data_IF_079588139474
#
_entry.id   IF_079588139474
#
_cell.length_a   1.000
_cell.length_b   1.000
_cell.length_c   1.000
_cell.angle_alpha   90.00
_cell.angle_beta   90.00
_cell.angle_gamma   90.00
#
_symmetry.space_group_name_H-M   'P 1'
#
loop_
_entity.id
_entity.type
_entity.pdbx_description
1 polymer ?
#
# COMPACT_ATOMS: atom_id res chain seq x y z
N UNK A 1 -9.17 -0.65 -5.74
CA UNK A 1 -9.74 -0.03 -6.81
C UNK A 1 -11.63 0.07 -6.47
N UNK A 2 -11.95 -0.80 -5.60
CA UNK A 2 -13.71 -0.64 -5.52
C UNK A 2 -13.66 0.71 -4.62
N UNK A 3 -13.42 1.01 -3.21
CA UNK A 3 -13.10 2.10 -2.47
C UNK A 3 -13.23 3.27 -3.71
N UNK A 4 -12.29 3.51 -4.33
CA UNK A 4 -12.62 4.76 -4.94
C UNK A 4 -13.88 4.93 -6.28
N UNK A 5 -13.91 3.82 -6.07
CA UNK A 5 -15.61 3.42 -7.10
C UNK A 5 -16.30 3.61 -6.27
N UNK A 6 -16.72 3.70 -5.25
CA UNK A 6 -17.98 3.49 -4.36
C UNK A 6 -17.53 5.13 -3.93
N UNK A 7 -16.48 5.66 -3.75
CA UNK A 7 -16.82 7.66 -3.62
C UNK A 7 -17.04 7.74 -4.71
N UNK A 8 -16.77 7.43 -6.18
CA UNK A 8 -17.99 7.66 -7.13
C UNK A 8 -19.01 7.70 -7.14
N UNK A 9 -19.46 6.93 -6.82
CA UNK A 9 -20.99 6.24 -6.28
C UNK A 9 -21.95 6.77 -5.50
N UNK A 10 -21.29 8.02 -4.91
CA UNK A 10 -21.60 8.57 -3.81
C UNK A 10 -21.25 7.37 -2.38
N UNK A 11 -20.87 7.03 -2.06
CA UNK A 11 -20.61 6.21 -0.66
C UNK A 11 -19.50 7.03 0.22
N UNK A 12 -19.91 7.42 1.50
CA UNK A 12 -19.21 8.04 1.92
C UNK A 12 -18.62 7.35 3.16
N UNK A 13 -18.81 6.31 3.35
CA UNK A 13 -18.40 5.64 4.45
C UNK A 13 -18.16 3.93 4.18
N UNK A 14 -17.18 3.73 4.90
CA UNK A 14 -16.39 2.01 4.15
C UNK A 14 -16.18 1.38 5.82
N UNK A 15 -17.23 -0.09 6.18
CA UNK A 15 -16.58 -1.06 6.75
C UNK A 15 -15.46 -2.01 5.59
N UNK A 16 -14.80 -2.33 5.99
CA UNK A 16 -13.60 -3.17 5.38
C UNK A 16 -12.74 -3.90 6.25
N UNK A 17 -12.39 -5.05 6.50
CA UNK A 17 -11.59 -5.77 7.07
C UNK A 17 -10.35 -6.11 6.01
N UNK A 18 -10.08 -5.82 4.88
CA UNK A 18 -8.83 -6.15 3.89
C UNK A 18 -7.62 -5.46 4.34
N UNK A 19 -7.36 -4.30 4.89
CA UNK A 19 -6.39 -3.75 5.24
C UNK A 19 -5.52 -4.69 6.20
N UNK A 20 -6.63 -5.27 7.53
CA UNK A 20 -5.98 -6.12 8.27
C UNK A 20 -5.29 -7.36 7.55
N UNK A 21 -6.63 -8.03 7.05
CA UNK A 21 -6.73 -9.39 7.03
C UNK A 21 -5.45 -9.60 5.86
N UNK A 22 -5.26 -8.53 5.02
CA UNK A 22 -4.23 -8.42 3.83
C UNK A 22 -2.91 -8.56 4.41
N UNK A 23 -2.59 -7.96 5.34
CA UNK A 23 -1.46 -7.79 6.38
C UNK A 23 -0.94 -9.29 6.75
N UNK A 24 -1.88 -9.50 7.61
CA UNK A 24 -1.89 -10.74 7.92
C UNK A 24 -1.30 -12.08 7.39
N UNK A 25 -1.89 -11.90 5.90
CA UNK A 25 -1.18 -13.13 4.83
C UNK A 25 -0.29 -12.17 4.43
N UNK A 26 0.46 -10.94 4.76
CA UNK A 26 1.92 -10.51 3.78
C UNK A 26 1.49 -9.77 2.56
N UNK A 27 0.46 -9.61 2.47
CA UNK A 27 -0.55 -9.01 1.14
C UNK A 27 -0.10 -7.99 1.64
N UNK A 28 0.81 -6.45 1.31
CA UNK A 28 0.73 -5.12 1.28
C UNK A 28 0.21 -3.97 0.53
N UNK A 29 -0.08 -3.06 0.49
CA UNK A 29 -0.71 -2.16 -0.51
C UNK A 29 -0.05 -1.06 -0.69
N UNK A 30 0.75 -0.81 -2.06
CA UNK A 30 1.44 0.28 -2.51
C UNK A 30 0.83 1.07 -3.29
N UNK A 31 1.90 2.60 -3.39
CA UNK A 31 1.35 3.07 -4.56
C UNK A 31 1.21 2.61 -6.18
N UNK A 32 2.19 2.25 -5.95
CA UNK A 32 2.21 1.03 -7.31
C UNK A 32 1.68 -0.32 -7.40
N UNK A 33 0.44 -0.18 -6.71
CA UNK A 33 -0.19 -1.63 -6.19
C UNK A 33 0.12 -2.56 -5.47
N UNK A 34 -0.28 -3.91 -5.42
CA UNK A 34 0.28 -4.71 -4.25
C UNK A 34 1.37 -5.20 -4.08
N UNK A 35 1.70 -5.69 -3.23
CA UNK A 35 3.22 -6.38 -3.29
C UNK A 35 3.04 -7.78 -1.87
N UNK A 36 3.44 -8.99 -2.11
CA UNK A 36 3.43 -10.09 -1.37
C UNK A 36 4.79 -9.99 -0.47
N UNK A 37 5.07 -9.93 0.58
CA UNK A 37 6.34 -9.47 1.32
C UNK A 37 6.97 -11.11 1.83
N UNK A 38 5.82 -12.40 1.17
CA UNK A 38 7.31 -12.91 1.90
C UNK A 38 7.68 -13.93 -0.05
N UNK A 39 7.76 -13.00 -1.11
CA UNK A 39 8.48 -13.39 -2.35
C UNK A 39 9.92 -13.07 -1.58
N UNK A 40 10.76 -13.84 -2.49
CA UNK A 40 12.02 -13.99 -2.76
C UNK A 40 12.94 -13.47 -3.21
N UNK A 41 12.06 -12.20 -4.18
CA UNK A 41 12.50 -10.58 -4.36
C UNK A 41 12.91 -9.90 -3.85
N UNK A 42 11.89 -9.68 -2.22
CA UNK A 42 12.51 -9.03 -1.42
C UNK A 42 13.59 -9.69 -0.42
N UNK A 43 14.43 -10.38 -0.34
CA UNK A 43 15.03 -11.05 0.61
C UNK A 43 16.40 -9.72 0.78
N UNK A 44 16.71 -9.04 -0.33
CA UNK A 44 17.89 -8.34 -0.06
C UNK A 44 17.25 -6.68 -0.53
N UNK A 45 16.25 -6.62 -0.34
CA UNK A 45 15.13 -5.08 -0.96
C UNK A 45 15.43 -4.39 0.26
N UNK A 46 16.22 -3.29 0.52
CA UNK A 46 16.24 -2.30 1.40
C UNK A 46 15.57 -1.35 1.08
N UNK A 47 14.48 -1.00 0.22
CA UNK A 47 13.51 -0.25 -0.16
C UNK A 47 12.54 -0.42 0.76
N UNK A 48 11.60 0.80 1.51
CA UNK A 48 10.66 0.74 1.84
C UNK A 48 9.66 -0.14 1.41
N UNK A 49 8.15 -0.31 2.24
CA UNK A 49 7.21 -1.27 1.74
C UNK A 49 6.54 -0.41 0.46
N UNK A 50 6.30 0.90 0.27
CA UNK A 50 5.69 1.81 -0.68
C UNK A 50 6.86 2.84 -0.59
N UNK A 51 7.65 3.55 -1.90
CA UNK A 51 8.90 4.65 -1.38
C UNK A 51 7.49 6.14 -1.08
N UNK A 52 6.54 5.97 -1.84
CA UNK A 52 5.38 7.11 -1.68
C UNK A 52 5.04 7.06 -0.18
N UNK A 53 4.96 6.29 0.67
CA UNK A 53 4.35 6.41 1.56
C UNK A 53 5.27 6.71 2.83
N UNK A 54 4.23 7.58 3.70
CA UNK A 54 4.94 8.68 4.13
C UNK A 54 4.52 7.78 6.40
N UNK A 55 4.07 6.97 5.85
CA UNK A 55 3.74 6.12 7.76
C UNK A 55 4.81 5.55 8.00
N UNK A 56 5.05 5.41 8.89
CA UNK A 56 6.55 5.13 9.78
C UNK A 56 6.84 3.97 9.44
N UNK A 57 6.14 2.80 9.38
CA UNK A 57 6.90 1.73 8.47
C UNK A 57 8.07 1.89 7.33
N UNK A 58 7.79 2.35 6.51
CA UNK A 58 8.20 3.01 5.37
C UNK A 58 9.20 3.55 5.53
N UNK A 59 9.02 4.33 6.75
CA UNK A 59 10.24 6.07 6.89
C UNK A 59 11.35 4.87 7.76
N UNK A 60 10.91 3.53 8.39
CA UNK A 60 11.99 2.60 9.73
C UNK A 60 12.70 1.79 8.95
N UNK A 61 11.63 0.87 8.51
CA UNK A 61 12.01 -0.52 8.10
C UNK A 61 11.69 -0.47 6.37
N UNK A 62 13.12 -1.75 5.62
CA UNK A 62 12.65 -2.23 4.77
C UNK A 62 11.71 -3.40 4.21
N UNK A 63 11.93 -3.84 2.88
CA UNK A 63 11.13 -5.08 2.33
C UNK A 63 11.83 -6.13 3.35
N UNK A 64 12.94 -5.75 3.09
CA UNK A 64 13.74 -7.24 3.41
C UNK A 64 13.69 -7.80 4.76
N UNK A 65 13.91 -6.69 5.83
CA UNK A 65 13.41 -6.55 7.19
C UNK A 65 12.04 -6.89 7.47
N UNK A 66 10.66 -6.83 6.64
CA UNK A 66 9.23 -6.78 6.69
C UNK A 66 9.49 -8.12 6.25
N UNK A 67 9.94 -8.81 5.29
CA UNK A 67 9.79 -10.44 4.82
C UNK A 67 10.66 -11.08 5.83
N UNK A 68 11.64 -10.91 6.53
CA UNK A 68 12.56 -11.31 7.46
C UNK A 68 11.23 -11.82 8.45
N UNK A 69 11.30 -10.91 8.88
CA UNK A 69 9.92 -10.95 10.23
C UNK A 69 8.49 -11.88 9.90
N UNK A 70 8.36 -11.46 9.26
CA UNK A 70 6.77 -12.29 8.54
C UNK A 70 7.57 -13.66 8.17
N UNK A 71 8.46 -13.82 7.55
CA UNK A 71 8.91 -15.72 7.56
C UNK A 71 9.05 -16.23 8.60
N UNK A 72 9.86 -15.34 9.53
CA UNK A 72 10.43 -16.01 11.10
C UNK A 72 9.21 -16.10 11.89
N UNK A 73 8.00 -16.07 11.41
CA UNK A 73 6.58 -16.00 12.21
C UNK A 73 6.34 -15.02 13.49
N UNK A 74 7.22 -13.77 13.41
CA UNK A 74 7.30 -12.95 14.64
C UNK A 74 6.03 -11.72 14.07
N UNK A 75 5.35 -11.83 15.34
CA UNK A 75 4.34 -11.12 15.67
C UNK A 75 4.49 -9.27 15.06
N UNK A 76 5.70 -9.04 15.24
CA UNK A 76 6.00 -7.60 15.15
C UNK A 76 6.09 -7.46 13.87
N UNK A 77 5.93 -8.59 12.60
CA UNK A 77 5.89 -8.37 11.19
C UNK A 77 4.44 -7.89 10.87
N UNK A 78 3.25 -8.59 11.65
CA UNK A 78 2.08 -8.61 11.37
C UNK A 78 1.80 -7.51 11.90
N UNK A 79 2.38 -6.70 12.94
CA UNK A 79 1.76 -5.51 13.11
C UNK A 79 2.27 -4.36 12.52
N UNK A 80 3.63 -4.49 11.96
CA UNK A 80 3.96 -3.24 11.11
C UNK A 80 3.55 -3.43 9.79
N UNK A 81 2.99 -4.62 8.95
CA UNK A 81 2.13 -4.40 7.89
C UNK A 81 0.76 -4.26 7.88
N UNK A 82 0.31 -4.15 9.07
CA UNK A 82 -1.21 -3.97 9.86
C UNK A 82 -0.89 -2.31 9.72
N UNK A 83 -0.15 -1.78 10.36
CA UNK A 83 0.05 -0.20 10.66
C UNK A 83 0.47 0.35 9.03
N UNK A 84 1.17 -0.58 8.04
CA UNK A 84 1.55 0.31 6.85
C UNK A 84 -0.10 -0.08 6.03
N UNK A 85 -0.46 -1.13 6.27
CA UNK A 85 -2.20 -1.09 5.22
C UNK A 85 -2.88 -0.15 5.77
N UNK A 86 -3.13 -0.29 6.79
CA UNK A 86 -4.11 0.91 7.46
C UNK A 86 -3.81 2.21 7.14
N UNK A 87 -2.57 2.77 7.30
CA UNK A 87 -2.01 3.96 6.91
C UNK A 87 -2.54 4.32 5.86
N UNK A 88 -2.14 3.32 4.64
CA UNK A 88 -2.22 3.59 3.07
C UNK A 88 -3.62 3.94 2.95
N UNK A 89 -4.60 2.85 3.39
CA UNK A 89 -5.62 3.14 3.11
C UNK A 89 -7.05 4.34 3.67
N UNK A 90 -6.44 4.81 4.71
CA UNK A 90 -6.66 6.06 5.35
C UNK A 90 -6.04 7.05 4.86
N UNK A 91 -4.37 7.18 4.41
CA UNK A 91 -4.33 8.48 2.97
C UNK A 91 -4.75 8.22 2.17
N UNK A 92 -4.97 7.30 1.39
CA UNK A 92 -6.04 7.01 -0.01
C UNK A 92 -7.41 7.51 0.04
N UNK A 93 -8.02 7.60 1.50
CA UNK A 93 -9.23 8.24 1.53
C UNK A 93 -9.02 9.64 1.44
N UNK A 94 -8.41 9.89 2.42
CA UNK A 94 -8.34 11.57 2.65
C UNK A 94 -7.98 12.36 1.46
N UNK A 95 -6.98 11.72 0.68
CA UNK A 95 -6.63 12.11 -0.61
C UNK A 95 -7.84 12.01 -1.48
N UNK A 96 -8.89 11.33 -1.52
CA UNK A 96 -10.13 11.04 -2.37
C UNK A 96 -10.75 11.99 -1.89
N UNK A 97 -11.14 12.37 -0.63
CA UNK A 97 -11.77 13.71 0.22
C UNK A 97 -11.47 14.77 -0.41
N UNK A 98 -10.49 15.09 -0.29
CA UNK A 98 -9.54 16.48 -0.83
C UNK A 98 -9.78 16.53 -2.13
N UNK A 99 -9.93 15.90 -2.94
CA UNK A 99 -9.96 15.77 -4.26
C UNK A 99 -11.44 16.05 -4.71
N UNK A 100 -12.70 15.36 -3.62
CA UNK A 100 -13.76 15.71 -3.95
C UNK A 100 -14.27 17.12 -3.96
N UNK A 101 -13.87 17.29 -2.75
CA UNK A 101 -13.38 19.22 -2.57
C UNK A 101 -13.21 20.09 -2.92
N UNK A 102 -12.15 19.68 -4.11
CA UNK A 102 -11.53 20.72 -5.11
C UNK A 102 -11.82 20.16 -6.53
N UNK A 103 -12.61 19.68 -6.44
CA UNK A 103 -13.48 19.10 -8.00
C UNK A 103 -12.51 18.23 -9.06
N UNK A 104 -11.75 17.98 -8.59
CA UNK A 104 -10.84 17.15 -9.17
C UNK A 104 -10.85 15.55 -8.69
N UNK A 105 -11.79 14.76 -8.32
CA UNK A 105 -11.84 13.32 -7.78
C UNK A 105 -11.41 12.80 -9.14
N UNK A 106 -12.00 13.01 -10.16
CA UNK A 106 -11.74 11.65 -11.05
C UNK A 106 -10.24 12.07 -12.00
N UNK A 107 -9.80 12.84 -11.95
CA UNK A 107 -8.35 12.77 -12.28
C UNK A 107 -7.50 12.40 -10.97
N UNK A 108 -7.35 12.69 -9.71
CA UNK A 108 -7.47 11.86 -8.54
C UNK A 108 -7.50 10.24 -9.06
N UNK A 109 -8.67 9.51 -9.08
CA UNK A 109 -8.67 7.84 -9.42
C UNK A 109 -8.21 7.47 -10.39
N UNK A 110 -7.88 8.41 -11.95
CA UNK A 110 -7.06 8.07 -12.77
C UNK A 110 -5.84 7.63 -12.43
N UNK A 111 -5.14 9.07 -11.88
CA UNK A 111 -3.58 9.01 -11.31
C UNK A 111 -3.44 7.47 -10.66
N UNK A 112 -4.41 7.33 -9.31
CA UNK A 112 -4.22 6.17 -8.42
C UNK A 112 -4.18 4.87 -9.41
N UNK A 113 -5.26 4.38 -10.04
CA UNK A 113 -5.75 3.06 -11.04
C UNK A 113 -4.30 3.05 -12.14
N UNK A 114 -4.08 4.01 -12.40
CA UNK A 114 -2.52 4.16 -13.85
C UNK A 114 -1.67 3.53 -12.73
N UNK A 115 -0.82 4.15 -11.46
CA UNK A 115 -0.11 3.96 -10.42
C UNK A 115 0.16 2.29 -10.01
N UNK A 116 -1.19 1.44 -9.76
CA UNK A 116 -1.65 0.36 -9.49
C UNK A 116 -1.67 -0.51 -10.55
N UNK A 117 -1.56 -0.49 -12.12
CA UNK A 117 -1.22 -1.18 -13.38
C UNK A 117 0.37 -1.21 -13.54
N UNK A 118 1.11 -0.34 -13.02
CA UNK A 118 2.38 -0.66 -13.40
C UNK A 118 2.93 -1.80 -13.18
N UNK A 119 3.08 -2.53 -14.11
CA UNK A 119 4.04 -4.21 -13.54
C UNK A 119 5.26 -3.88 -12.63
N UNK A 120 4.84 -4.86 -11.97
CA UNK A 120 6.49 -5.10 -11.03
C UNK A 120 7.35 -5.37 -11.57
N UNK A 121 7.52 -6.01 -12.48
CA UNK A 121 8.62 -6.09 -13.44
C UNK A 121 9.39 -5.12 -14.26
N UNK A 122 8.98 -4.16 -14.09
CA UNK A 122 9.36 -2.94 -15.28
C UNK A 122 9.85 -2.03 -14.05
N UNK A 123 9.79 -2.14 -12.54
CA UNK A 123 10.65 -1.38 -12.09
C UNK A 123 11.79 -1.41 -11.53
N UNK A 124 12.70 -0.96 -12.11
CA UNK A 124 14.09 -0.81 -12.62
C UNK A 124 14.56 0.19 -11.03
N UNK A 125 15.38 -0.89 -10.40
CA UNK A 125 15.95 -0.02 -9.03
C UNK A 125 17.02 1.62 -9.66
N UNK A 126 17.39 2.72 -9.14
CA UNK A 126 17.46 3.80 -9.68
C UNK A 126 19.26 3.55 -9.65
N UNK A 127 19.41 2.21 -9.63
CA UNK A 127 20.92 2.06 -9.52
C UNK A 127 21.73 1.30 -10.38
N UNK A 128 20.40 1.07 -11.60
CA UNK A 128 21.23 0.10 -12.77
C UNK A 128 21.44 1.63 -13.61
#
# INVERSE_FOLDING_TARGET
EDLLHGVAAGIDMFDCVLPTRCARNGLLFTSEGRITIRNAAFQDDERPADPACTCHVCRTFSRAYLRHLFKSGELLGLRLNTMHNLHYFLDLLAGARKAVGEGRFDAYRRGKVEGWRVPTSQRRSPLD
#
